data_IF_272026529234
#
_entry.id   IF_272026529234
#
_cell.length_a   1.000
_cell.length_b   1.000
_cell.length_c   1.000
_cell.angle_alpha   90.00
_cell.angle_beta   90.00
_cell.angle_gamma   90.00
#
_symmetry.space_group_name_H-M   'P 1'
#
loop_
_entity.id
_entity.type
_entity.pdbx_description
1 polymer ?
#
# COMPACT_ATOMS: atom_id res chain seq x y z
N UNK A 1 9.55 -6.85 -8.57
CA UNK A 1 8.39 -6.96 -8.74
C UNK A 1 8.15 -5.15 -8.52
N UNK A 2 8.16 -4.28 -9.36
CA UNK A 2 8.15 -3.21 -8.86
C UNK A 2 6.27 -3.25 -8.97
N UNK A 3 6.26 -2.63 -7.76
CA UNK A 3 4.41 -2.13 -7.12
C UNK A 3 4.02 -0.75 -7.42
N UNK A 4 3.44 -0.39 -8.14
CA UNK A 4 2.57 1.16 -7.85
C UNK A 4 1.37 1.46 -7.35
N UNK A 5 1.41 2.16 -6.74
CA UNK A 5 0.09 2.27 -6.27
C UNK A 5 -0.58 3.85 -6.78
N UNK A 6 -2.18 3.83 -6.36
CA UNK A 6 -2.56 5.17 -6.91
C UNK A 6 -3.62 4.88 -5.65
N UNK A 7 -4.14 6.29 -5.17
CA UNK A 7 -4.74 6.55 -4.23
C UNK A 7 -6.13 7.74 -4.93
N UNK A 8 -7.42 6.61 -4.93
CA UNK A 8 -8.68 7.39 -5.38
C UNK A 8 -9.53 7.89 -4.78
N UNK A 9 -9.40 7.78 -3.28
CA UNK A 9 -10.01 8.63 -2.21
C UNK A 9 -9.04 8.95 -0.98
N UNK A 10 -8.96 9.63 -0.22
CA UNK A 10 -8.69 10.24 0.68
C UNK A 10 -8.76 8.94 1.96
N UNK A 11 -7.63 9.05 2.60
CA UNK A 11 -7.60 8.25 4.18
C UNK A 11 -6.53 7.71 4.76
N UNK A 12 -6.67 7.22 5.44
CA UNK A 12 -5.85 6.18 6.96
C UNK A 12 -5.59 4.86 6.58
N UNK A 13 -4.42 4.40 6.37
CA UNK A 13 -3.78 3.06 6.35
C UNK A 13 -2.98 2.46 7.29
N UNK A 14 -3.06 1.60 7.90
CA UNK A 14 -1.99 0.72 8.75
C UNK A 14 -1.24 -0.38 7.63
N UNK A 15 -0.37 -0.43 7.41
CA UNK A 15 0.51 -1.31 6.81
C UNK A 15 1.39 -2.35 7.96
N UNK A 16 1.14 -3.33 8.32
CA UNK A 16 1.58 -4.23 9.15
C UNK A 16 2.32 -5.26 8.59
N UNK A 17 3.31 -5.46 9.26
CA UNK A 17 4.40 -6.62 8.07
C UNK A 17 4.78 -8.38 9.49
N UNK A 18 5.45 -8.98 9.27
CA UNK A 18 5.43 -9.99 9.43
C UNK A 18 6.74 -9.64 10.81
N UNK A 19 7.48 -9.32 10.23
CA UNK A 19 8.46 -8.40 11.72
C UNK A 19 8.26 -8.02 13.16
N UNK A 20 6.32 -7.70 12.73
CA UNK A 20 6.21 -6.99 14.03
C UNK A 20 5.78 -5.59 13.61
N UNK A 21 6.71 -4.83 12.54
CA UNK A 21 6.81 -3.56 12.89
C UNK A 21 5.24 -3.50 11.86
N UNK A 22 4.82 -1.83 12.09
CA UNK A 22 3.89 -1.36 11.51
C UNK A 22 4.13 -0.02 11.26
N UNK A 23 3.33 0.59 9.85
CA UNK A 23 3.50 1.84 9.52
C UNK A 23 2.57 2.48 8.75
N UNK A 24 2.31 3.18 9.59
CA UNK A 24 0.73 4.60 9.46
C UNK A 24 1.46 5.18 8.06
N UNK A 25 -0.35 5.97 7.21
CA UNK A 25 0.00 6.57 6.57
C UNK A 25 -1.36 7.73 6.47
N UNK A 26 -1.06 8.70 5.98
CA UNK A 26 -2.63 9.49 5.56
C UNK A 26 -2.13 9.98 4.05
N UNK A 27 -3.05 9.40 3.51
CA UNK A 27 -3.18 9.42 1.70
C UNK A 27 -3.70 10.20 1.63
N UNK A 28 -3.35 10.81 0.42
CA UNK A 28 -4.78 11.98 -0.40
C UNK A 28 -4.94 11.39 -1.87
N UNK A 29 -6.12 12.03 -2.31
CA UNK A 29 -6.85 11.44 -3.53
C UNK A 29 -6.11 12.02 -4.23
N UNK A 30 -5.11 11.58 -5.16
CA UNK A 30 -4.55 11.38 -6.02
C UNK A 30 -2.67 11.44 -5.85
N UNK A 31 -2.67 10.81 -4.81
CA UNK A 31 -1.57 10.73 -4.51
C UNK A 31 -0.81 9.00 -4.71
N UNK A 32 0.40 8.86 -5.41
CA UNK A 32 1.03 7.94 -5.46
C UNK A 32 2.29 7.68 -4.90
N UNK A 33 2.83 5.95 -5.22
CA UNK A 33 3.83 5.62 -5.27
C UNK A 33 4.18 4.65 -5.91
N UNK A 34 5.78 4.20 -6.13
CA UNK A 34 6.49 3.29 -6.55
C UNK A 34 7.32 2.19 -5.32
N UNK A 35 7.56 1.04 -5.52
CA UNK A 35 8.44 0.24 -4.42
C UNK A 35 9.25 -0.96 -5.47
N UNK A 36 10.09 -1.49 -4.84
CA UNK A 36 10.47 -2.72 -5.17
C UNK A 36 9.64 -3.49 -4.72
N UNK A 37 9.46 -5.22 -4.79
CA UNK A 37 8.82 -6.18 -4.22
C UNK A 37 8.40 -5.87 -2.92
N UNK A 38 7.28 -5.87 -2.34
CA UNK A 38 6.54 -5.25 -1.31
C UNK A 38 6.59 -6.77 -0.69
N UNK A 39 7.30 -6.41 1.20
CA UNK A 39 7.12 -7.72 1.91
C UNK A 39 5.99 -8.31 2.31
N UNK A 40 6.01 -9.67 2.31
CA UNK A 40 4.42 -10.05 3.28
C UNK A 40 4.09 -9.17 4.12
N UNK A 41 3.00 -8.93 4.09
CA UNK A 41 2.10 -8.18 4.91
C UNK A 41 0.17 -7.79 4.82
N UNK A 42 -0.11 -6.97 5.98
CA UNK A 42 -1.40 -6.83 5.91
C UNK A 42 -2.06 -5.71 6.05
N UNK A 43 -2.79 -5.00 5.11
CA UNK A 43 -3.07 -3.52 5.07
C UNK A 43 -4.30 -3.38 5.67
N UNK A 44 -4.74 -2.52 6.72
CA UNK A 44 -5.82 -2.08 7.31
C UNK A 44 -6.27 -1.00 7.08
N UNK A 45 -7.31 -0.29 6.89
CA UNK A 45 -8.12 1.04 7.01
C UNK A 45 -8.36 1.12 8.33
N UNK A 46 -7.30 2.29 8.47
CA UNK A 46 -7.82 2.44 9.69
C UNK A 46 -8.89 4.51 10.39
N UNK A 47 -9.23 4.54 8.51
CA UNK A 47 -10.33 5.29 8.67
C UNK A 47 -11.49 5.52 9.11
N UNK A 48 -12.69 6.18 8.64
CA UNK A 48 -14.20 5.91 8.75
C UNK A 48 -14.67 5.91 7.22
N UNK A 49 -14.00 6.15 6.58
CA UNK A 49 -14.15 6.22 4.79
C UNK A 49 -13.98 4.61 4.10
N UNK A 50 -14.47 4.22 2.96
CA UNK A 50 -13.84 3.41 2.16
C UNK A 50 -13.06 4.20 1.58
N UNK A 51 -11.86 2.84 1.62
CA UNK A 51 -10.85 3.46 0.85
C UNK A 51 -10.86 2.69 -0.34
N UNK A 52 -10.14 3.20 -1.77
CA UNK A 52 -10.26 2.69 -3.20
C UNK A 52 -8.83 3.09 -3.35
N UNK A 53 -8.06 2.21 -3.90
CA UNK A 53 -6.53 2.39 -4.94
C UNK A 53 -6.75 1.38 -6.23
N UNK A 54 -5.89 2.38 -7.00
CA UNK A 54 -4.83 1.02 -8.23
C UNK A 54 -3.77 0.43 -7.64
N UNK A 55 -3.84 -0.53 -7.58
CA UNK A 55 -2.25 -1.70 -7.52
C UNK A 55 -1.89 -2.13 -8.66
N UNK A 56 -0.84 -1.76 -9.45
CA UNK A 56 -0.48 -2.29 -10.66
C UNK A 56 1.13 -2.84 -10.16
N UNK A 57 0.83 -3.93 -10.71
CA UNK A 57 2.20 -4.87 -10.23
C UNK A 57 2.51 -5.63 -11.67
N UNK A 58 3.98 -4.98 -11.67
CA UNK A 58 4.89 -6.05 -13.29
C UNK A 58 5.16 -6.97 -13.06
N UNK A 59 5.58 -7.80 -13.69
CA UNK A 59 5.67 -9.43 -13.66
C UNK A 59 6.98 -10.25 -13.65
N UNK A 60 8.19 -8.76 -13.36
CA UNK A 60 9.83 -9.33 -13.40
C UNK A 60 9.95 -9.20 -11.76
N UNK A 61 10.60 -10.09 -11.43
CA UNK A 61 11.23 -10.89 -9.92
C UNK A 61 10.56 -11.08 -9.18
N UNK A 62 9.93 -11.99 -8.61
CA UNK A 62 9.31 -12.58 -6.86
C UNK A 62 10.04 -11.88 -5.98
N UNK A 63 9.60 -11.65 -4.97
CA UNK A 63 10.24 -11.39 -4.19
C UNK A 63 11.08 -12.27 -3.33
N UNK A 64 12.70 -12.25 -2.51
CA UNK A 64 13.25 -12.98 -2.70
C UNK A 64 13.33 -13.26 -0.81
#
# INVERSE_FOLDING_TARGET
MLTFFYALTDGKIKVHYTDGTSVDFELKAGEYGYSGPEKLHQTENTGSNTLKFLLIELKEHPFK
#
